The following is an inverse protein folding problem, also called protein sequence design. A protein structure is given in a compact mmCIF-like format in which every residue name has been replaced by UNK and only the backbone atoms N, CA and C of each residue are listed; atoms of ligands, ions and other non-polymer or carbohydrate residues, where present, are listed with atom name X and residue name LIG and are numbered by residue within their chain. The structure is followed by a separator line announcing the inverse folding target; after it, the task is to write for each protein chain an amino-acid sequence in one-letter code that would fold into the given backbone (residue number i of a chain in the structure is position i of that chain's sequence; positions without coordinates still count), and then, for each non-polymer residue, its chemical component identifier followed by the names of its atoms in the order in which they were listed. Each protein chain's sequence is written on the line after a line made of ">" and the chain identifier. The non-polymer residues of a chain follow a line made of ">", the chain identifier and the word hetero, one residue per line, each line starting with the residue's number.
data_IF_865367909993
#
_entry.id   IF_865367909993
#
_cell.length_a   1.000
_cell.length_b   1.000
_cell.length_c   1.000
_cell.angle_alpha   90.00
_cell.angle_beta   90.00
_cell.angle_gamma   90.00
#
_symmetry.space_group_name_H-M   'P 1'
#
loop_
_entity.id
_entity.type
_entity.pdbx_description
1 polymer ?
#
# COMPACT_ATOMS: atom_id res chain seq x y z
N UNK A 1 14.57 -2.44 6.57
CA UNK A 1 15.29 -1.36 7.32
C UNK A 1 14.44 -0.66 8.45
N UNK A 2 14.63 -1.24 9.68
CA UNK A 2 13.39 -0.51 10.72
C UNK A 2 14.04 0.82 11.32
N UNK A 3 13.52 1.92 11.36
CA UNK A 3 13.74 3.35 11.59
C UNK A 3 13.55 3.21 13.34
N UNK A 4 14.89 3.38 14.62
CA UNK A 4 14.91 3.34 15.34
C UNK A 4 15.06 4.37 16.39
N UNK A 5 14.56 4.79 17.66
CA UNK A 5 15.53 5.75 18.29
C UNK A 5 16.65 5.37 18.84
N UNK A 6 18.05 6.53 18.63
CA UNK A 6 18.85 6.31 19.49
C UNK A 6 19.01 7.09 20.65
N UNK A 7 17.92 7.60 20.92
CA UNK A 7 18.40 8.25 22.36
C UNK A 7 16.71 8.16 23.31
N UNK A 8 17.00 8.13 24.56
CA UNK A 8 15.25 8.02 25.09
C UNK A 8 15.15 9.45 25.11
N UNK A 9 13.66 9.33 25.00
CA UNK A 9 12.69 10.92 25.06
C UNK A 9 11.52 10.56 26.01
N UNK A 10 11.65 10.98 27.16
CA UNK A 10 10.75 10.58 28.72
C UNK A 10 9.69 11.53 27.80
N UNK A 11 9.74 12.66 27.82
CA UNK A 11 8.30 13.42 27.31
C UNK A 11 7.26 12.61 26.45
N UNK A 12 7.77 11.77 25.66
CA UNK A 12 7.17 10.88 24.49
C UNK A 12 6.97 9.56 24.90
N UNK A 13 7.75 8.90 25.85
CA UNK A 13 7.48 7.66 26.61
C UNK A 13 8.46 6.44 25.79
N UNK A 14 9.29 7.30 24.93
CA UNK A 14 10.31 6.09 24.15
C UNK A 14 11.53 5.91 24.48
N UNK A 15 12.13 4.98 24.41
CA UNK A 15 13.37 4.22 24.91
C UNK A 15 14.31 4.54 23.61
N UNK A 16 15.85 4.05 23.81
CA UNK A 16 16.98 3.95 22.73
C UNK A 16 16.54 2.98 22.22
N UNK A 17 16.21 2.27 21.26
CA UNK A 17 15.93 1.24 20.27
C UNK A 17 14.62 1.29 20.23
N UNK A 18 13.54 1.94 20.33
CA UNK A 18 12.15 2.02 20.60
C UNK A 18 12.12 2.24 18.24
N UNK A 19 11.27 1.44 18.09
CA UNK A 19 10.59 1.82 17.08
C UNK A 19 9.91 3.03 16.78
N UNK A 20 9.87 3.73 15.60
CA UNK A 20 9.76 4.75 15.42
C UNK A 20 8.15 4.75 15.36
N UNK A 21 6.81 5.61 15.37
CA UNK A 21 5.60 5.50 15.23
C UNK A 21 5.67 5.41 13.79
N UNK A 22 4.24 5.24 13.27
CA UNK A 22 3.93 4.53 11.54
C UNK A 22 5.15 4.07 10.56
N UNK A 23 6.41 3.64 11.24
CA UNK A 23 7.06 2.91 10.60
C UNK A 23 6.59 1.75 10.21
N UNK A 24 6.69 1.04 9.20
CA UNK A 24 6.76 -0.54 9.03
C UNK A 24 7.90 -1.28 9.14
N UNK A 25 7.80 -2.61 9.53
CA UNK A 25 9.02 -3.18 9.95
C UNK A 25 10.09 -3.81 8.82
N UNK A 26 9.23 -4.28 7.62
CA UNK A 26 9.75 -4.24 6.81
C UNK A 26 8.18 -3.69 5.23
N UNK A 27 9.45 -3.65 4.17
CA UNK A 27 8.52 -3.44 3.09
C UNK A 27 9.10 -4.03 1.59
N UNK A 28 8.55 -5.07 0.68
CA UNK A 28 8.89 -5.28 -0.13
C UNK A 28 7.84 -5.32 -1.50
N UNK A 29 8.44 -4.86 -3.11
CA UNK A 29 7.82 -5.02 -3.57
C UNK A 29 8.33 -5.79 -4.86
N UNK A 30 7.33 -6.61 -5.66
CA UNK A 30 7.69 -7.12 -6.85
C UNK A 30 6.86 -7.14 -8.28
N UNK A 31 7.52 -7.06 -8.90
CA UNK A 31 6.79 -6.80 -10.59
C UNK A 31 7.21 -7.90 -12.23
N UNK A 32 6.18 -8.00 -12.21
CA UNK A 32 5.92 -9.45 -13.21
C UNK A 32 5.47 -9.06 -14.08
N UNK A 33 6.04 -8.57 -15.57
CA UNK A 33 6.05 -8.13 -17.04
C UNK A 33 5.63 -9.50 -18.07
N UNK A 34 4.68 -9.44 -18.47
CA UNK A 34 4.34 -11.00 -19.43
C UNK A 34 4.26 -9.83 -20.39
N UNK A 35 4.96 -9.84 -21.89
CA UNK A 35 4.70 -9.47 -23.14
C UNK A 35 4.38 -10.62 -24.09
N UNK A 36 3.65 -10.59 -24.86
CA UNK A 36 2.59 -11.45 -25.57
C UNK A 36 2.09 -10.96 -27.21
N UNK A 37 1.82 -11.51 -28.11
CA UNK A 37 0.85 -11.69 -29.09
C UNK A 37 -1.06 -12.14 -28.79
N UNK A 38 -1.60 -11.30 -28.55
CA UNK A 38 -3.14 -11.91 -28.66
C UNK A 38 -4.17 -11.37 -30.18
N UNK A 39 -4.32 -12.05 -30.40
CA UNK A 39 -5.28 -11.98 -31.31
C UNK A 39 -4.55 -11.16 -33.14
N UNK A 40 -2.69 -11.37 -32.52
CA UNK A 40 -2.04 -10.56 -33.89
C UNK A 40 -1.86 -9.10 -33.45
N UNK A 41 -2.01 -8.80 -32.10
CA UNK A 41 -1.77 -7.86 -31.40
C UNK A 41 -0.70 -7.49 -30.46
N UNK A 42 0.04 -6.61 -30.29
CA UNK A 42 1.18 -6.45 -29.18
C UNK A 42 0.44 -6.15 -27.91
N UNK A 43 0.71 -7.41 -27.15
CA UNK A 43 -0.03 -7.02 -25.41
C UNK A 43 0.96 -7.70 -24.47
N UNK A 44 0.91 -6.80 -23.37
CA UNK A 44 1.28 -7.18 -22.63
C UNK A 44 0.46 -7.27 -21.31
N UNK A 45 0.62 -8.24 -20.19
CA UNK A 45 0.24 -8.00 -18.73
C UNK A 45 1.34 -7.61 -17.67
N UNK A 46 0.90 -6.88 -16.50
CA UNK A 46 1.76 -6.63 -15.32
C UNK A 46 0.93 -6.75 -14.32
N UNK A 47 1.64 -7.23 -13.38
CA UNK A 47 0.93 -8.02 -12.26
C UNK A 47 2.27 -7.24 -11.36
N UNK A 48 1.48 -6.17 -9.95
CA UNK A 48 2.58 -5.71 -9.05
C UNK A 48 1.82 -6.18 -7.80
N UNK A 49 2.95 -6.25 -6.86
CA UNK A 49 2.51 -7.14 -5.50
C UNK A 49 3.47 -6.29 -4.43
N UNK A 50 2.69 -6.22 -3.84
CA UNK A 50 3.36 -5.01 -2.43
C UNK A 50 2.92 -5.30 -0.65
N UNK A 51 4.14 -5.61 -0.60
CA UNK A 51 3.87 -5.96 1.19
C UNK A 51 4.08 -4.89 1.75
N UNK A 52 3.40 -4.87 2.74
CA UNK A 52 3.95 -3.59 4.14
C UNK A 52 3.77 -4.72 4.95
N UNK A 53 4.50 -4.30 6.03
CA UNK A 53 4.60 -5.09 7.74
C UNK A 53 3.69 -4.06 8.48
N UNK A 54 3.67 -4.81 9.63
CA UNK A 54 2.98 -3.73 10.55
C UNK A 54 3.43 -2.49 10.94
N UNK A 55 2.88 -1.54 11.74
CA UNK A 55 3.21 -0.14 12.13
C UNK A 55 2.32 -0.01 13.60
N UNK A 56 3.04 0.33 14.48
CA UNK A 56 2.41 1.37 15.92
C UNK A 56 1.83 2.44 15.46
N UNK A 57 1.27 3.07 16.25
CA UNK A 57 1.00 4.67 16.02
C UNK A 57 1.47 5.34 17.11
N UNK A 58 2.24 4.69 18.29
CA UNK A 58 3.06 4.83 19.26
C UNK A 58 4.52 4.48 19.37
N UNK A 59 4.80 4.88 20.27
CA UNK A 59 6.52 4.09 20.65
C UNK A 59 6.08 2.96 21.95
N UNK A 60 4.87 2.81 22.48
CA UNK A 60 4.82 1.92 23.32
C UNK A 60 3.91 0.50 22.94
N UNK A 61 4.13 0.68 21.23
CA UNK A 61 3.51 -0.40 20.18
C UNK A 61 2.20 -0.63 20.85
N UNK A 62 1.46 -0.07 21.46
CA UNK A 62 0.11 -0.64 21.51
C UNK A 62 -0.95 -1.03 20.64
N UNK A 63 -1.41 -1.99 20.90
CA UNK A 63 -2.23 -3.24 20.38
C UNK A 63 -3.76 -1.97 19.68
N UNK A 64 -3.69 -1.57 20.29
CA UNK A 64 -5.24 -0.62 19.89
C UNK A 64 -4.26 0.97 18.77
N UNK A 65 -3.45 0.57 18.85
CA UNK A 65 -3.09 1.46 17.44
C UNK A 65 -1.75 1.11 16.54
N UNK A 66 -2.53 -0.19 16.46
CA UNK A 66 -1.37 -1.28 15.23
C UNK A 66 -2.26 -1.07 14.09
N UNK A 67 -1.45 -0.87 13.22
CA UNK A 67 -1.65 -1.13 11.92
C UNK A 67 -1.47 -2.67 11.25
N UNK A 68 -2.18 -3.93 11.14
CA UNK A 68 -1.61 -4.99 10.68
C UNK A 68 -0.50 -4.85 9.39
N UNK A 69 -0.22 -5.82 9.17
CA UNK A 69 0.61 -6.32 8.19
C UNK A 69 -0.55 -6.93 6.53
N UNK A 70 -0.04 -6.49 5.34
CA UNK A 70 -1.16 -6.57 4.35
C UNK A 70 -0.15 -6.44 3.29
N UNK A 71 -0.87 -7.54 2.19
CA UNK A 71 -0.05 -7.12 0.47
C UNK A 71 -1.28 -6.55 -0.39
N UNK A 72 -0.82 -5.58 -1.33
CA UNK A 72 -1.72 -5.45 -2.19
C UNK A 72 -1.43 -5.56 -3.40
N UNK A 73 -2.39 -6.46 -4.40
CA UNK A 73 -1.69 -6.95 -5.57
C UNK A 73 -2.23 -5.75 -6.51
N UNK A 74 -2.06 -5.53 -7.76
CA UNK A 74 -2.58 -5.09 -8.99
C UNK A 74 -2.11 -5.31 -10.51
N UNK A 75 -3.24 -5.49 -11.24
CA UNK A 75 -2.86 -6.10 -12.49
C UNK A 75 -3.31 -4.95 -13.72
N UNK A 76 -2.61 -4.92 -14.63
CA UNK A 76 -2.52 -3.87 -15.84
C UNK A 76 -2.45 -4.98 -16.76
N UNK A 77 -2.92 -4.81 -17.98
CA UNK A 77 -3.47 -5.58 -19.01
C UNK A 77 -3.44 -4.33 -20.51
N UNK A 78 -2.64 -4.47 -20.92
CA UNK A 78 -2.53 -3.20 -22.46
C UNK A 78 -2.89 -4.79 -23.85
N UNK A 79 -3.40 -3.83 -24.23
CA UNK A 79 -3.26 -4.37 -26.03
C UNK A 79 -2.68 -3.25 -27.31
N UNK A 80 -2.21 -2.87 -27.93
CA UNK A 80 -1.61 -2.62 -28.64
C UNK A 80 -2.64 -2.73 -30.05
N UNK A 81 -3.70 -1.99 -30.81
CA UNK A 81 -4.74 -2.30 -31.24
C UNK A 81 -4.41 -1.91 -32.61
N UNK A 82 -2.76 -1.03 -32.77
CA UNK A 82 -2.27 -0.79 -33.88
C UNK A 82 -2.89 1.02 -34.38
N UNK A 83 -2.25 1.77 -35.59
CA UNK A 83 -2.93 3.08 -35.33
C UNK A 83 -2.88 3.70 -34.80
N UNK A 84 -2.14 3.87 -33.25
CA UNK A 84 -2.16 4.61 -32.21
C UNK A 84 -3.05 4.38 -31.32
N UNK A 85 -3.85 3.38 -31.61
CA UNK A 85 -4.75 2.59 -30.40
C UNK A 85 -4.21 2.23 -29.36
N UNK A 86 -4.36 2.05 -28.32
CA UNK A 86 -3.87 1.81 -26.84
C UNK A 86 -5.57 1.17 -26.02
N UNK A 87 -5.99 -0.11 -26.02
CA UNK A 87 -6.49 -0.57 -24.73
C UNK A 87 -5.98 -1.09 -23.76
N UNK A 88 -6.53 -0.30 -22.48
CA UNK A 88 -6.23 -0.72 -20.85
C UNK A 88 -6.97 -1.33 -20.24
N UNK A 89 -6.56 -2.38 -19.79
CA UNK A 89 -7.54 -2.93 -18.55
C UNK A 89 -6.46 -2.93 -17.40
N UNK A 90 -7.24 -2.37 -16.10
CA UNK A 90 -6.42 -2.18 -14.49
C UNK A 90 -7.46 -2.84 -13.70
N UNK A 91 -7.05 -3.27 -12.86
CA UNK A 91 -7.61 -3.75 -11.47
C UNK A 91 -6.81 -3.30 -10.58
N UNK A 92 -6.93 -2.58 -9.38
CA UNK A 92 -6.27 -1.87 -8.20
C UNK A 92 -6.70 -2.98 -7.08
N UNK A 93 -6.03 -3.53 -6.22
CA UNK A 93 -6.43 -4.21 -5.10
C UNK A 93 -6.76 -5.10 -5.17
N UNK A 94 -6.16 -5.98 -6.37
CA UNK A 94 -7.02 -7.52 -6.87
C UNK A 94 -7.57 -8.65 -6.16
N UNK A 95 -6.80 -8.76 -4.82
CA UNK A 95 -7.28 -9.53 -3.96
C UNK A 95 -8.47 -8.83 -2.96
N UNK A 96 -9.17 -7.52 -2.81
CA UNK A 96 -10.27 -6.61 -2.57
C UNK A 96 -9.74 -6.72 -1.09
N UNK A 97 -8.28 -6.43 -1.03
CA UNK A 97 -7.68 -6.40 0.47
C UNK A 97 -8.22 -5.18 1.41
N UNK A 98 -8.75 -5.59 2.96
CA UNK A 98 -9.78 -4.74 3.40
C UNK A 98 -8.83 -4.37 4.78
N UNK A 99 -7.94 -3.75 4.93
CA UNK A 99 -7.09 -3.08 5.97
C UNK A 99 -7.00 -1.93 5.90
N UNK A 100 -6.85 -1.55 7.22
CA UNK A 100 -5.96 -0.29 8.08
C UNK A 100 -4.80 -0.39 7.56
N UNK A 101 -4.77 0.69 7.16
CA UNK A 101 -3.16 0.84 6.08
C UNK A 101 -2.35 1.76 6.86
N UNK A 102 -2.90 2.43 7.99
CA UNK A 102 -2.67 3.89 9.09
C UNK A 102 -3.34 4.33 9.94
N UNK A 103 -2.81 4.20 11.02
CA UNK A 103 -3.30 4.62 12.36
C UNK A 103 -2.82 6.08 12.90
N UNK A 104 -3.52 7.32 12.99
CA UNK A 104 -3.10 7.96 14.08
C UNK A 104 -3.98 7.83 15.21
N UNK A 105 -2.86 7.97 16.09
CA UNK A 105 -3.21 8.17 17.27
C UNK A 105 -3.01 9.91 17.90
N UNK A 106 -4.69 10.42 18.29
CA UNK A 106 -4.48 11.59 18.59
C UNK A 106 -4.34 11.48 20.16
N UNK A 107 -3.30 11.41 20.71
CA UNK A 107 -3.67 12.56 22.24
C UNK A 107 -4.21 13.50 22.79
N UNK A 108 -5.38 13.33 22.25
CA UNK A 108 -6.24 14.09 22.94
C UNK A 108 -6.46 14.29 24.88
N UNK A 109 -6.37 15.09 24.96
CA UNK A 109 -6.44 14.98 26.48
C UNK A 109 -7.72 15.15 26.99
N UNK A 110 -8.73 15.58 26.32
CA UNK A 110 -10.16 15.79 26.28
C UNK A 110 -10.79 14.23 26.16
N UNK A 111 -11.25 13.52 27.27
CA UNK A 111 -12.42 12.81 27.42
C UNK A 111 -12.30 11.64 26.29
N UNK A 112 -11.98 11.38 25.14
CA UNK A 112 -11.89 10.49 23.92
C UNK A 112 -10.96 10.04 23.51
N UNK A 113 -9.95 9.37 23.41
CA UNK A 113 -9.11 8.86 22.17
C UNK A 113 -9.78 9.00 21.41
N UNK A 114 -8.72 9.43 20.19
CA UNK A 114 -9.56 9.36 19.01
C UNK A 114 -8.64 9.21 18.01
N UNK A 115 -8.67 7.80 17.15
CA UNK A 115 -8.09 7.41 16.39
C UNK A 115 -8.03 7.26 15.04
N UNK A 116 -7.57 7.84 13.87
CA UNK A 116 -7.87 8.51 12.57
C UNK A 116 -7.49 7.43 11.89
N UNK A 117 -8.22 6.90 11.07
CA UNK A 117 -7.89 5.21 10.33
C UNK A 117 -8.23 5.61 8.88
N UNK A 118 -6.73 5.11 7.86
CA UNK A 118 -7.01 5.10 6.86
C UNK A 118 -7.09 3.98 6.04
N UNK A 119 -8.07 3.22 5.69
CA UNK A 119 -8.76 2.18 5.02
C UNK A 119 -7.75 2.03 3.53
N UNK A 120 -7.19 0.85 3.45
CA UNK A 120 -7.38 0.54 1.54
C UNK A 120 -8.13 0.77 0.78
N UNK A 121 -7.88 1.50 -0.21
CA UNK A 121 -9.15 1.50 -1.42
C UNK A 121 -9.47 -0.04 -1.32
N UNK A 122 -10.88 0.04 -1.93
CA UNK A 122 -11.10 -1.24 -2.14
C UNK A 122 -11.20 -1.36 -3.69
N UNK A 123 -11.02 -2.66 -3.97
CA UNK A 123 -10.80 -3.07 -5.66
C UNK A 123 -11.57 -2.21 -6.46
N UNK A 124 -10.59 -1.57 -7.26
CA UNK A 124 -11.44 -0.77 -8.62
C UNK A 124 -11.06 -1.83 -9.71
N UNK A 125 -11.51 -1.59 -10.63
CA UNK A 125 -11.73 -2.03 -12.12
C UNK A 125 -11.61 -0.69 -13.16
N UNK A 126 -10.47 -0.53 -14.07
CA UNK A 126 -10.75 0.47 -14.91
C UNK A 126 -9.79 -0.26 -16.26
N UNK A 127 -11.33 0.54 -17.31
CA UNK A 127 -10.81 0.53 -18.53
C UNK A 127 -10.56 1.17 -19.38
N UNK A 128 -9.54 1.91 -20.08
CA UNK A 128 -8.99 2.79 -20.29
C UNK A 128 -8.69 2.79 -22.11
N UNK A 129 -8.83 3.32 -22.81
CA UNK A 129 -8.76 3.25 -24.54
C UNK A 129 -8.26 4.89 -24.70
N UNK A 130 -7.10 4.40 -25.27
CA UNK A 130 -6.39 5.94 -25.85
C UNK A 130 -6.38 5.62 -27.24
N UNK A 131 -6.29 7.11 -28.14
CA UNK A 131 -6.08 6.85 -28.94
C UNK A 131 -5.09 8.05 -29.29
N UNK A 132 -4.01 8.41 -30.41
CA UNK A 132 -3.22 9.09 -31.28
C UNK A 132 -3.84 9.20 -32.59
N UNK A 133 -3.89 10.66 -32.84
CA UNK A 133 -3.95 10.94 -34.15
C UNK A 133 -2.61 11.81 -34.77
#
# INVERSE_FOLDING_TARGET
>A
MTAETSIDIDSLGAAAGDRLPNTVEEQWNLGLVYDTMLFGFDSFARLDMNYYGDSYATFAENPNSSSPDYTKMNLNVGMNLGEGSLLQFSIDNLTDERTEAFIYAVNDTSWRPRNWMQWIPPRSVVVKYTYSF
#
